data_IF_903074088639
#
_entry.id   IF_903074088639
#
_cell.length_a   1.000
_cell.length_b   1.000
_cell.length_c   1.000
_cell.angle_alpha   90.00
_cell.angle_beta   90.00
_cell.angle_gamma   90.00
#
_symmetry.space_group_name_H-M   'P 1'
#
loop_
_entity.id
_entity.type
_entity.pdbx_description
1 polymer ?
#
# COMPACT_ATOMS: atom_id res chain seq x y z
N UNK A 1 7.47 -7.75 -13.76
CA UNK A 1 6.68 -7.65 -15.36
C UNK A 1 7.51 -8.18 -16.37
N UNK A 2 8.97 -8.04 -16.25
CA UNK A 2 10.05 -7.66 -17.18
C UNK A 2 10.24 -6.48 -18.07
N UNK A 3 9.55 -5.27 -17.38
CA UNK A 3 9.74 -4.21 -17.94
C UNK A 3 9.95 -3.57 -17.45
N UNK A 4 11.04 -1.89 -17.32
CA UNK A 4 11.17 -0.98 -16.43
C UNK A 4 10.06 -0.37 -15.35
N UNK A 5 10.31 -0.11 -13.98
CA UNK A 5 9.61 0.54 -13.18
C UNK A 5 9.18 2.03 -13.82
N UNK A 6 7.88 2.57 -13.60
CA UNK A 6 7.42 3.57 -13.97
C UNK A 6 8.17 4.68 -13.59
N UNK A 7 8.63 4.46 -12.54
CA UNK A 7 9.24 6.14 -12.18
C UNK A 7 10.99 6.27 -12.64
N UNK A 8 11.41 5.10 -13.29
CA UNK A 8 12.99 5.09 -14.45
C UNK A 8 12.17 5.52 -15.76
N UNK A 9 11.45 5.62 -16.31
CA UNK A 9 10.64 6.51 -17.37
C UNK A 9 9.84 7.65 -17.04
N UNK A 10 9.10 8.17 -16.06
CA UNK A 10 8.38 9.38 -15.36
C UNK A 10 8.61 10.42 -14.55
N UNK A 11 9.98 9.33 -13.43
CA UNK A 11 10.21 10.01 -12.69
C UNK A 11 9.39 9.52 -11.29
N UNK A 12 10.50 10.25 -10.49
CA UNK A 12 9.75 9.95 -9.29
C UNK A 12 8.21 10.27 -8.48
N UNK A 13 8.26 11.85 -8.80
CA UNK A 13 7.25 12.74 -8.89
C UNK A 13 6.08 12.26 -9.14
N UNK A 14 6.13 12.28 -10.30
CA UNK A 14 5.13 11.91 -11.64
C UNK A 14 4.56 10.48 -10.82
N UNK A 15 5.35 9.40 -10.65
CA UNK A 15 4.65 8.00 -10.53
C UNK A 15 3.95 8.15 -9.30
N UNK A 16 4.32 8.93 -8.06
CA UNK A 16 3.84 9.34 -6.63
C UNK A 16 2.44 9.84 -6.67
N UNK A 17 2.77 11.09 -7.62
CA UNK A 17 1.00 11.65 -7.99
C UNK A 17 0.12 10.75 -8.56
N UNK A 18 0.53 10.13 -9.71
CA UNK A 18 0.06 9.23 -10.10
C UNK A 18 -0.74 7.58 -9.55
N UNK A 19 0.57 7.31 -8.51
CA UNK A 19 -0.61 5.84 -7.70
C UNK A 19 -1.33 6.87 -6.38
N UNK A 20 -0.89 8.09 -6.20
CA UNK A 20 -2.29 8.55 -4.81
C UNK A 20 -3.37 8.04 -5.81
N UNK A 21 -2.97 9.52 -7.10
CA UNK A 21 -4.57 9.52 -7.79
C UNK A 21 -5.45 8.02 -8.14
N UNK A 22 -5.05 6.85 -8.36
CA UNK A 22 -5.41 6.14 -8.50
C UNK A 22 -6.09 5.03 -7.47
N UNK A 23 -5.37 5.68 -5.87
CA UNK A 23 -6.06 4.47 -4.69
C UNK A 23 -7.58 5.56 -4.54
N UNK A 24 -7.48 6.97 -5.12
CA UNK A 24 -8.82 7.58 -4.55
C UNK A 24 -10.06 7.21 -6.11
N UNK A 25 -9.38 6.98 -7.60
CA UNK A 25 -10.10 6.69 -8.06
C UNK A 25 -10.65 5.07 -7.84
N UNK A 26 -10.13 4.62 -6.86
CA UNK A 26 -10.77 3.61 -6.52
C UNK A 26 -11.46 3.23 -5.16
N UNK A 27 -11.50 4.50 -4.67
CA UNK A 27 -12.44 4.86 -3.40
C UNK A 27 -13.76 4.95 -4.30
N UNK A 28 -13.74 6.05 -5.42
CA UNK A 28 -14.70 6.67 -6.30
C UNK A 28 -15.50 5.18 -6.43
N UNK A 29 -14.87 3.71 -7.20
CA UNK A 29 -15.17 2.51 -7.11
C UNK A 29 -15.98 1.99 -6.36
N UNK A 30 -15.43 2.32 -5.32
CA UNK A 30 -16.46 1.85 -3.78
C UNK A 30 -17.17 2.31 -3.72
N UNK A 31 -17.85 3.32 -3.68
CA UNK A 31 -18.92 4.50 -3.46
C UNK A 31 -20.05 3.89 -4.82
N UNK A 32 -19.53 3.34 -5.65
CA UNK A 32 -20.51 2.63 -6.50
C UNK A 32 -21.45 1.24 -6.07
N UNK A 33 -20.80 0.81 -5.41
CA UNK A 33 -21.04 -0.82 -4.36
C UNK A 33 -22.43 -0.64 -3.54
N UNK A 34 -22.80 0.86 -3.09
CA UNK A 34 -24.08 1.48 -2.62
C UNK A 34 -24.31 0.63 -1.15
N UNK A 35 -22.97 -0.04 -0.82
CA UNK A 35 -23.19 -0.79 0.51
C UNK A 35 -22.27 0.34 1.62
N UNK A 36 -23.33 0.48 2.96
CA UNK A 36 -23.31 1.16 4.06
C UNK A 36 -21.43 1.41 4.43
N UNK A 37 -20.96 -0.03 4.33
CA UNK A 37 -19.76 -0.62 5.21
C UNK A 37 -18.59 -0.86 3.88
N UNK A 38 -19.03 0.06 3.13
CA UNK A 38 -17.92 -0.71 1.75
C UNK A 38 -16.62 0.43 2.14
N UNK A 39 -17.00 1.51 2.56
CA UNK A 39 -15.88 2.65 2.78
C UNK A 39 -15.35 2.54 3.93
N UNK A 40 -15.72 2.06 4.74
CA UNK A 40 -15.01 1.30 6.19
C UNK A 40 -14.10 0.20 6.22
N UNK A 41 -14.75 -0.55 5.39
CA UNK A 41 -13.82 -1.49 5.14
C UNK A 41 -12.64 -1.18 4.21
N UNK A 42 -12.93 -0.19 3.05
CA UNK A 42 -11.74 -0.32 2.22
C UNK A 42 -10.32 0.37 3.03
N UNK A 43 -11.63 1.35 3.75
CA UNK A 43 -10.37 2.68 4.91
C UNK A 43 -9.74 1.52 5.77
N UNK A 44 -10.03 0.48 6.06
CA UNK A 44 -9.29 -0.56 7.76
C UNK A 44 -8.24 -0.93 6.46
N UNK A 45 -8.66 -1.81 5.66
CA UNK A 45 -7.75 -2.22 4.45
C UNK A 45 -6.54 -2.04 4.12
N UNK A 46 -6.85 -0.51 3.87
CA UNK A 46 -5.50 0.37 3.39
C UNK A 46 -4.75 1.01 4.70
N UNK A 47 -5.52 1.05 5.86
CA UNK A 47 -4.56 1.40 7.11
C UNK A 47 -3.59 0.34 7.30
N UNK A 48 -4.31 -0.83 7.57
CA UNK A 48 -3.48 -1.88 7.82
C UNK A 48 -2.55 -2.50 6.57
N UNK A 49 -2.55 -1.88 5.36
CA UNK A 49 -1.61 -2.02 4.81
C UNK A 49 -0.31 -1.03 4.57
N UNK A 50 -0.60 0.18 4.95
CA UNK A 50 0.30 0.72 5.22
C UNK A 50 1.32 0.73 6.51
N UNK A 51 0.54 0.40 7.99
CA UNK A 51 0.96 0.02 8.63
C UNK A 51 2.05 -1.19 8.54
N UNK A 52 1.74 -2.73 7.33
CA UNK A 52 2.70 -3.25 7.28
C UNK A 52 3.87 -2.67 6.59
N UNK A 53 3.51 -1.81 5.19
CA UNK A 53 4.36 -1.49 4.50
C UNK A 53 5.17 -0.62 5.25
N UNK A 54 5.08 0.11 6.06
CA UNK A 54 5.71 1.14 7.35
C UNK A 54 6.81 0.60 8.24
N UNK A 55 6.19 -0.71 8.52
CA UNK A 55 6.88 -1.84 9.39
C UNK A 55 8.24 -2.57 8.29
N UNK A 56 8.18 -2.26 7.28
CA UNK A 56 9.01 -2.73 6.25
C UNK A 56 10.05 -2.35 5.95
N UNK A 57 9.67 -1.18 5.68
CA UNK A 57 10.51 0.17 5.39
C UNK A 57 11.14 0.90 6.83
N UNK A 58 10.58 0.67 7.84
CA UNK A 58 11.00 1.06 9.04
C UNK A 58 12.79 -0.67 9.30
N UNK A 59 12.69 -1.76 9.66
CA UNK A 59 13.15 -2.73 9.57
C UNK A 59 14.38 -2.16 8.34
N UNK A 60 14.24 -1.66 7.41
CA UNK A 60 15.11 -2.32 6.28
C UNK A 60 15.96 -0.92 6.60
N UNK A 61 15.16 0.53 6.56
CA UNK A 61 16.24 1.60 6.91
C UNK A 61 16.82 1.94 8.58
N UNK A 62 16.18 1.23 9.22
CA UNK A 62 16.75 1.27 10.50
C UNK A 62 17.80 -0.08 10.59
N UNK A 63 18.14 -0.61 9.39
CA UNK A 63 19.55 -2.12 9.69
C UNK A 63 18.76 -3.10 10.93
N UNK A 64 17.22 -2.47 11.16
CA UNK A 64 16.74 -3.96 12.05
C UNK A 64 16.40 -5.64 11.21
N UNK A 65 16.99 -6.30 11.53
CA UNK A 65 16.46 -7.60 11.30
C UNK A 65 15.42 -8.36 12.07
N UNK A 66 14.24 -7.91 11.79
CA UNK A 66 12.72 -8.63 12.06
C UNK A 66 12.98 -10.26 13.07
N UNK A 67 12.51 -10.92 13.85
CA UNK A 67 12.63 -12.10 14.09
C UNK A 67 11.26 -12.84 12.66
N UNK A 68 11.00 -14.21 12.52
CA UNK A 68 10.36 -14.86 11.76
C UNK A 68 8.62 -14.53 12.13
N UNK A 69 8.16 -14.48 13.35
CA UNK A 69 7.10 -14.59 13.25
C UNK A 69 6.61 -12.54 13.50
N UNK A 70 7.43 -11.74 13.10
CA UNK A 70 7.40 -10.41 13.21
C UNK A 70 7.45 -10.04 11.80
N UNK A 71 8.13 -11.24 10.81
CA UNK A 71 8.19 -11.01 9.21
C UNK A 71 6.91 -11.60 9.07
N UNK A 72 6.56 -12.57 9.65
CA UNK A 72 4.89 -13.40 8.97
C UNK A 72 3.83 -12.14 9.19
N UNK A 73 3.76 -11.10 10.64
CA UNK A 73 2.98 -10.31 10.78
C UNK A 73 2.87 -8.90 9.64
N UNK A 74 3.90 -8.89 9.61
CA UNK A 74 4.14 -7.98 8.51
C UNK A 74 3.71 -7.99 6.96
N UNK A 75 3.84 -9.88 6.15
CA UNK A 75 3.54 -9.76 5.52
C UNK A 75 2.02 -9.87 5.73
N UNK A 76 1.29 -10.50 6.29
CA UNK A 76 -0.37 -10.48 6.84
C UNK A 76 -0.80 -9.28 6.87
N UNK A 77 -0.66 -8.02 6.79
CA UNK A 77 -1.05 -6.46 6.96
C UNK A 77 -0.17 -6.22 5.19
N UNK A 78 0.48 -6.26 4.99
CA UNK A 78 0.90 -5.88 3.43
C UNK A 78 0.43 -6.25 2.36
N UNK A 79 0.45 -7.52 2.46
CA UNK A 79 -0.33 -8.82 1.14
C UNK A 79 -1.77 -9.28 1.52
#
# INVERSE_FOLDING_TARGET
RGFPVAHSIYGIPSVINSANYVYFLGLEKVLTLDHPDAVKLFTRQLLELHQGQGLDIYWRDDYTCPTEEECKATVLQKT
#
